data_IF_170099074633
#
_entry.id   IF_170099074633
#
_cell.length_a   1.000
_cell.length_b   1.000
_cell.length_c   1.000
_cell.angle_alpha   90.00
_cell.angle_beta   90.00
_cell.angle_gamma   90.00
#
_symmetry.space_group_name_H-M   'P 1'
#
loop_
_entity.id
_entity.type
_entity.pdbx_description
1 polymer ?
#
# COMPACT_ATOMS: atom_id res chain seq x y z
N UNK A 1 -3.79 -6.17 11.66
CA UNK A 1 -5.11 -6.30 11.08
C UNK A 1 -5.82 -7.82 12.87
N UNK A 2 -6.46 -6.86 12.77
CA UNK A 2 -6.87 -7.56 14.43
C UNK A 2 -8.13 -8.84 13.78
N UNK A 3 -8.77 -8.99 12.21
CA UNK A 3 -9.43 -9.74 12.04
C UNK A 3 -9.05 -10.86 10.98
N UNK A 4 -9.92 -11.80 11.06
CA UNK A 4 -8.86 -13.11 10.19
C UNK A 4 -9.98 -12.49 8.57
N UNK A 5 -9.14 -11.47 7.83
CA UNK A 5 -9.70 -10.77 6.42
C UNK A 5 -8.45 -10.97 5.70
N UNK A 6 -8.53 -11.21 4.53
CA UNK A 6 -7.43 -10.95 3.65
C UNK A 6 -8.13 -9.47 3.34
N UNK A 7 -6.78 -8.93 3.16
CA UNK A 7 -7.11 -7.14 2.40
C UNK A 7 -7.02 -7.86 0.65
N UNK A 8 -7.81 -7.32 -0.30
CA UNK A 8 -7.48 -6.46 -1.13
C UNK A 8 -6.92 -5.15 -1.27
N UNK A 9 -5.88 -4.92 -2.20
CA UNK A 9 -5.23 -3.31 -1.97
C UNK A 9 -5.33 -3.12 -3.26
N UNK A 10 -5.36 -1.77 -3.78
CA UNK A 10 -5.73 -1.07 -5.02
C UNK A 10 -5.07 0.05 -5.17
N UNK A 11 -3.86 0.15 -5.74
CA UNK A 11 -2.79 1.52 -5.80
C UNK A 11 -1.26 1.52 -6.80
N UNK A 12 -0.39 2.21 -6.75
CA UNK A 12 0.65 2.37 -7.12
C UNK A 12 1.91 1.71 -5.94
N UNK A 13 1.11 1.58 -4.48
CA UNK A 13 2.25 1.27 -3.68
C UNK A 13 3.21 -0.17 -3.91
N UNK A 14 4.40 -0.38 -3.98
CA UNK A 14 4.99 -1.78 -3.83
C UNK A 14 5.08 -2.01 -2.22
N UNK A 15 4.01 -2.84 -1.96
CA UNK A 15 3.72 -3.27 -1.07
C UNK A 15 4.13 -4.52 -0.15
N UNK A 16 5.23 -4.54 -0.96
CA UNK A 16 6.54 -5.43 -0.71
C UNK A 16 7.15 -5.41 0.11
N UNK A 17 7.19 -3.81 0.69
CA UNK A 17 8.24 -3.12 1.22
C UNK A 17 7.55 -2.48 2.35
N UNK A 18 6.19 -2.97 2.55
CA UNK A 18 5.12 -2.31 3.96
C UNK A 18 4.54 -3.66 5.10
N UNK A 19 4.41 -4.79 3.91
CA UNK A 19 3.43 -5.55 4.52
C UNK A 19 4.32 -6.85 4.53
N UNK A 20 4.33 -7.99 4.96
CA UNK A 20 4.39 -9.87 5.10
C UNK A 20 4.26 -10.27 3.61
N UNK A 21 5.25 -10.91 2.89
CA UNK A 21 4.85 -11.54 1.89
C UNK A 21 3.70 -12.30 2.00
N UNK A 22 2.73 -12.40 0.97
CA UNK A 22 1.34 -13.20 0.48
C UNK A 22 0.65 -12.94 1.87
N UNK A 23 0.78 -11.78 2.30
CA UNK A 23 -0.30 -11.26 3.33
C UNK A 23 -1.15 -9.99 2.71
N UNK A 24 -1.38 -9.97 1.44
CA UNK A 24 -2.53 -9.01 0.83
C UNK A 24 -2.73 -9.50 -0.78
N UNK A 25 -3.56 -9.59 -1.11
CA UNK A 25 -3.94 -9.30 -2.64
C UNK A 25 -4.28 -8.17 -3.49
N UNK A 26 -3.22 -8.34 -4.28
CA UNK A 26 -2.95 -6.90 -4.95
C UNK A 26 -3.92 -6.92 -6.43
N UNK A 27 -4.93 -5.78 -6.64
CA UNK A 27 -5.89 -6.19 -7.82
C UNK A 27 -4.97 -5.85 -8.84
N UNK A 28 -3.51 -4.98 -8.82
CA UNK A 28 -2.19 -4.54 -9.82
C UNK A 28 -1.83 -6.30 -10.21
N UNK A 29 -2.35 -7.11 -9.68
CA UNK A 29 -1.44 -8.62 -10.14
C UNK A 29 -2.48 -8.82 -10.98
N UNK A 30 -3.52 -8.57 -11.44
CA UNK A 30 -4.49 -9.49 -12.16
C UNK A 30 -4.74 -8.43 -13.69
N UNK A 31 -5.41 -8.91 -14.60
CA UNK A 31 -5.25 -8.15 -16.12
C UNK A 31 -6.75 -7.36 -15.80
N UNK A 32 -7.77 -8.05 -15.30
CA UNK A 32 -9.12 -7.30 -15.10
C UNK A 32 -9.58 -8.03 -13.82
N UNK A 33 -10.81 -6.95 -14.01
CA UNK A 33 -11.90 -6.95 -12.53
C UNK A 33 -12.25 -8.45 -12.29
N UNK A 34 -12.50 -9.22 -13.81
CA UNK A 34 -13.22 -10.24 -13.99
C UNK A 34 -12.33 -11.72 -13.06
N UNK A 35 -11.18 -11.52 -13.55
CA UNK A 35 -9.95 -12.60 -13.26
C UNK A 35 -10.07 -12.22 -11.81
N UNK A 36 -10.04 -11.30 -11.45
CA UNK A 36 -9.73 -10.96 -9.91
C UNK A 36 -10.86 -11.36 -8.87
N UNK A 37 -12.17 -11.19 -9.55
CA UNK A 37 -13.20 -11.82 -8.66
C UNK A 37 -13.54 -13.19 -8.91
N UNK A 38 -12.98 -14.14 -10.21
CA UNK A 38 -12.75 -15.07 -10.54
C UNK A 38 -11.82 -15.97 -9.08
N UNK A 39 -10.55 -15.54 -9.01
CA UNK A 39 -9.95 -15.80 -7.59
C UNK A 39 -10.22 -15.47 -6.62
N UNK A 40 -11.01 -14.19 -6.37
CA UNK A 40 -11.43 -14.34 -4.69
C UNK A 40 -12.61 -15.30 -4.67
N UNK A 41 -13.74 -15.37 -5.66
CA UNK A 41 -14.32 -16.68 -5.43
C UNK A 41 -13.92 -18.00 -5.04
N UNK A 42 -12.65 -18.23 -5.49
CA UNK A 42 -11.82 -19.50 -5.60
C UNK A 42 -11.25 -19.67 -4.16
N UNK A 43 -11.11 -18.82 -3.23
CA UNK A 43 -10.57 -18.62 -2.44
C UNK A 43 -11.73 -18.58 -1.08
N UNK A 44 -12.61 -17.91 -1.54
CA UNK A 44 -14.22 -17.88 -1.05
C UNK A 44 -14.55 -19.46 -0.37
N UNK A 45 -14.11 -20.50 -1.53
CA UNK A 45 -14.69 -22.12 -1.38
C UNK A 45 -13.32 -22.75 -1.21
N UNK A 46 -11.95 -22.61 -1.00
CA UNK A 46 -10.86 -23.12 -0.53
C UNK A 46 -10.40 -22.80 0.74
N UNK A 47 -11.42 -23.38 2.19
CA UNK A 47 -10.17 -22.69 3.32
C UNK A 47 -8.98 -23.08 3.36
N UNK A 48 -8.17 -24.09 2.63
CA UNK A 48 -6.97 -24.22 2.86
C UNK A 48 -6.04 -22.81 2.14
N UNK A 49 -6.20 -22.24 1.14
CA UNK A 49 -6.07 -21.68 0.06
C UNK A 49 -5.99 -20.44 1.01
N UNK A 50 -7.26 -20.15 1.40
CA UNK A 50 -7.21 -18.61 2.22
C UNK A 50 -6.25 -18.86 3.39
N UNK A 51 -6.81 -19.80 4.25
CA UNK A 51 -5.24 -19.88 5.42
C UNK A 51 -4.71 -19.53 4.97
N UNK A 52 -3.16 -20.49 3.87
CA UNK A 52 -2.30 -19.51 3.75
C UNK A 52 -1.97 -18.27 3.39
N UNK A 53 -2.85 -17.41 3.77
CA UNK A 53 -2.76 -15.64 3.53
C UNK A 53 -2.21 -15.58 5.00
N UNK A 54 -2.38 -16.39 6.01
CA UNK A 54 -2.34 -15.87 7.32
C UNK A 54 -1.16 -16.24 8.11
N UNK A 55 -0.31 -17.04 7.19
CA UNK A 55 0.96 -17.90 7.60
C UNK A 55 1.90 -16.72 8.39
N UNK A 56 2.20 -15.20 7.89
CA UNK A 56 2.58 -14.62 7.94
C UNK A 56 2.53 -13.68 9.71
N UNK A 57 1.56 -14.03 10.61
CA UNK A 57 1.21 -14.12 11.73
C UNK A 57 1.83 -14.61 12.59
N UNK A 58 2.62 -16.20 12.31
CA UNK A 58 3.85 -16.89 13.18
C UNK A 58 4.79 -16.00 12.87
N UNK A 59 5.64 -15.59 12.00
CA UNK A 59 6.90 -15.27 11.94
C UNK A 59 6.88 -13.05 11.66
N UNK A 60 5.57 -12.92 11.35
CA UNK A 60 5.59 -11.22 11.51
C UNK A 60 4.52 -10.55 12.66
N UNK A 61 5.42 -9.26 13.35
CA UNK A 61 4.63 -8.64 14.31
C UNK A 61 4.63 -7.40 13.27
N UNK A 62 3.07 -7.08 13.50
CA UNK A 62 2.64 -5.13 12.84
C UNK A 62 3.20 -4.33 13.93
N UNK A 63 4.01 -4.05 13.69
CA UNK A 63 4.75 -2.35 13.97
C UNK A 63 3.73 -1.16 13.61
N UNK A 64 3.60 -0.29 14.76
CA UNK A 64 3.14 0.99 14.08
C UNK A 64 3.71 1.95 14.93
N UNK A 65 4.86 2.54 13.62
CA UNK A 65 5.42 3.93 13.49
C UNK A 65 4.38 5.29 13.16
N UNK A 66 3.60 5.99 13.99
CA UNK A 66 2.71 7.23 14.28
C UNK A 66 3.51 7.60 12.45
N UNK A 67 3.35 8.14 11.94
CA UNK A 67 3.68 8.44 10.59
C UNK A 67 4.21 10.12 11.21
N UNK A 68 3.31 10.69 11.87
CA UNK A 68 3.61 11.88 11.91
C UNK A 68 5.31 12.05 13.10
N UNK A 69 5.46 10.91 13.76
CA UNK A 69 7.30 11.08 13.62
C UNK A 69 8.15 11.41 12.64
N UNK A 70 8.29 10.73 11.78
CA UNK A 70 9.26 11.47 10.61
C UNK A 70 8.93 12.32 10.52
N UNK A 71 7.60 12.93 10.42
CA UNK A 71 7.34 14.72 9.78
C UNK A 71 8.47 15.62 11.36
N UNK A 72 7.86 14.80 12.85
CA UNK A 72 8.17 15.51 13.43
C UNK A 72 9.62 15.83 13.63
N UNK A 73 10.84 14.67 13.29
CA UNK A 73 12.28 14.32 12.75
C UNK A 73 12.63 15.38 11.73
N UNK A 74 11.96 15.64 10.75
CA UNK A 74 11.91 16.06 9.81
C UNK A 74 11.72 17.59 10.04
N UNK A 75 10.69 18.14 10.59
CA UNK A 75 10.47 19.54 10.98
C UNK A 75 11.44 20.53 12.57
N UNK A 76 12.02 19.40 13.08
CA UNK A 76 12.59 19.97 14.20
C UNK A 76 14.19 19.78 13.70
N UNK A 77 14.80 19.16 12.34
CA UNK A 77 15.95 19.03 11.75
C UNK A 77 16.51 20.63 11.36
N UNK A 78 17.46 20.87 11.69
CA UNK A 78 18.57 22.37 11.41
C UNK A 78 18.11 22.39 10.33
N UNK A 79 18.63 21.41 9.01
CA UNK A 79 18.55 22.23 7.45
C UNK A 79 17.23 22.29 7.01
N UNK A 80 15.54 21.46 7.81
CA UNK A 80 14.48 21.67 7.41
C UNK A 80 14.49 23.09 7.97
N UNK A 81 14.33 23.36 8.86
CA UNK A 81 14.04 24.89 9.63
C UNK A 81 14.86 26.30 8.91
N UNK A 82 16.14 25.67 8.58
CA UNK A 82 16.78 26.91 7.45
C UNK A 82 16.15 27.06 5.78
N UNK A 83 15.92 26.02 5.60
CA UNK A 83 14.84 26.66 4.34
C UNK A 83 13.55 26.86 4.03
N UNK A 84 13.88 28.29 3.27
CA UNK A 84 12.12 28.84 3.05
C UNK A 84 12.17 27.76 1.61
N UNK A 85 10.61 27.57 1.02
CA UNK A 85 10.64 26.91 -0.22
C UNK A 85 9.05 28.05 -0.31
N UNK A 86 9.45 28.54 -1.68
CA UNK A 86 8.06 29.14 -2.37
C UNK A 86 7.74 28.88 -3.79
N UNK A 87 6.53 28.43 -3.74
CA UNK A 87 6.06 27.96 -5.02
C UNK A 87 5.00 28.85 -5.45
N UNK A 88 5.53 29.42 -6.87
CA UNK A 88 4.74 30.61 -7.43
C UNK A 88 3.40 30.02 -8.46
N UNK A 89 3.38 28.51 -8.91
CA UNK A 89 2.13 28.25 -9.25
C UNK A 89 1.65 26.74 -8.26
N UNK A 90 1.25 27.19 -7.19
CA UNK A 90 1.21 25.64 -6.49
C UNK A 90 0.39 24.42 -7.58
N UNK A 91 -1.00 24.51 -8.38
CA UNK A 91 -1.19 23.70 -9.49
C UNK A 91 0.27 23.21 -10.47
N UNK A 92 0.84 23.57 -10.83
CA UNK A 92 2.02 23.09 -11.72
C UNK A 92 2.89 22.09 -10.51
N UNK A 93 2.99 22.85 -9.48
CA UNK A 93 4.07 22.79 -8.12
C UNK A 93 3.74 20.93 -8.23
N UNK A 94 1.93 20.84 -7.81
CA UNK A 94 1.08 19.28 -7.33
C UNK A 94 1.17 18.63 -8.14
N UNK A 95 0.85 19.23 -9.89
CA UNK A 95 0.01 18.61 -10.68
C UNK A 95 1.30 18.17 -12.15
N UNK A 96 1.92 18.79 -12.04
CA UNK A 96 2.81 18.98 -13.00
C UNK A 96 3.50 17.47 -13.96
N UNK A 97 4.03 17.50 -12.51
CA UNK A 97 5.49 15.93 -12.58
C UNK A 97 5.65 14.96 -11.55
N UNK A 98 4.37 14.51 -11.05
CA UNK A 98 4.19 13.71 -10.17
C UNK A 98 4.11 12.18 -10.74
N UNK A 99 4.38 11.25 -10.17
CA UNK A 99 4.15 10.18 -10.33
C UNK A 99 2.77 9.86 -9.80
N UNK A 100 1.94 9.74 -11.30
CA UNK A 100 0.79 9.56 -11.06
C UNK A 100 0.62 7.71 -10.60
N UNK A 101 0.02 7.35 -10.42
CA UNK A 101 -0.29 5.69 -10.66
C UNK A 101 -1.30 5.37 -11.67
N UNK A 102 -0.86 4.93 -12.76
CA UNK A 102 -1.55 4.53 -13.33
C UNK A 102 -2.31 3.04 -13.64
N UNK A 103 -3.44 2.42 -13.19
CA UNK A 103 -3.52 0.96 -13.41
C UNK A 103 -3.49 -0.02 -13.88
N UNK A 104 -2.89 -1.33 -13.69
CA UNK A 104 -2.59 -2.17 -14.63
C UNK A 104 -3.79 -2.88 -14.79
N UNK A 105 -4.55 -3.01 -14.02
CA UNK A 105 -5.97 -3.48 -14.16
C UNK A 105 -6.89 -2.93 -14.80
N UNK A 106 -7.68 -3.69 -15.65
CA UNK A 106 -8.71 -3.11 -16.28
C UNK A 106 -10.03 -3.35 -15.79
N UNK A 107 -11.13 -2.25 -16.20
CA UNK A 107 -12.02 -2.21 -15.43
C UNK A 107 -13.55 -2.23 -16.17
#
# INVERSE_FOLDING_TARGET
>A
MKRNVIPVVFGGADYSRFVPPNSVIDAEDYQNAEELAAYLRYLATHPEEYMRYFWWRQYYRLSYRSPYCDLCEKLHSVPFMQKSQTYTNIEKWWMGDQCRFEAKIKF
#
